data_IF_931565703012
#
_entry.id   IF_931565703012
#
_cell.length_a   1.000
_cell.length_b   1.000
_cell.length_c   1.000
_cell.angle_alpha   90.00
_cell.angle_beta   90.00
_cell.angle_gamma   90.00
#
_symmetry.space_group_name_H-M   'P 1'
#
loop_
_entity.id
_entity.type
_entity.pdbx_description
1 polymer ?
#
# COMPACT_ATOMS: atom_id res chain seq x y z
N UNK A 1 22.75 -19.54 23.80
CA UNK A 1 23.00 -18.32 23.31
C UNK A 1 22.01 -18.48 22.33
N UNK A 2 20.60 -17.66 22.37
CA UNK A 2 20.09 -17.41 21.22
C UNK A 2 20.23 -16.36 20.08
N UNK A 3 20.68 -16.66 19.07
CA UNK A 3 20.99 -15.70 18.44
C UNK A 3 19.54 -14.62 18.09
N UNK A 4 19.26 -13.95 19.08
CA UNK A 4 18.27 -12.86 18.36
C UNK A 4 18.51 -11.94 17.26
N UNK A 5 17.90 -11.58 16.39
CA UNK A 5 17.94 -11.09 15.07
C UNK A 5 18.24 -9.66 15.87
N UNK A 6 18.89 -8.52 15.48
CA UNK A 6 18.37 -7.13 15.79
C UNK A 6 17.46 -6.90 15.36
N UNK A 7 16.95 -5.49 15.72
CA UNK A 7 15.49 -4.90 15.40
C UNK A 7 15.83 -4.19 14.68
N UNK A 8 16.96 -3.40 14.38
CA UNK A 8 17.56 -2.88 12.95
C UNK A 8 17.13 -3.69 11.83
N UNK A 9 17.58 -5.04 11.85
CA UNK A 9 17.29 -6.54 10.84
C UNK A 9 16.16 -7.16 10.77
N UNK A 10 15.43 -6.46 11.57
CA UNK A 10 13.82 -6.92 11.88
C UNK A 10 13.18 -6.01 11.28
N UNK A 11 13.37 -4.71 11.61
CA UNK A 11 12.95 -3.49 11.16
C UNK A 11 13.07 -3.09 9.36
N UNK A 12 14.13 -3.45 9.30
CA UNK A 12 14.57 -3.56 7.43
C UNK A 12 13.95 -4.72 7.13
N UNK A 13 13.75 -5.55 6.87
CA UNK A 13 13.83 -6.99 6.38
C UNK A 13 12.45 -7.63 6.89
N UNK A 14 11.70 -7.38 7.76
CA UNK A 14 10.32 -7.87 8.14
C UNK A 14 9.33 -7.34 7.18
N UNK A 15 8.91 -5.98 6.85
CA UNK A 15 7.80 -5.71 6.30
C UNK A 15 8.24 -6.34 4.47
N UNK A 16 9.98 -6.98 4.31
CA UNK A 16 9.73 -7.06 2.80
C UNK A 16 9.76 -8.62 3.00
N UNK A 17 9.48 -9.03 3.83
CA UNK A 17 9.67 -11.03 4.06
C UNK A 17 7.99 -11.00 3.98
N UNK A 18 7.06 -9.78 4.86
CA UNK A 18 5.12 -9.99 4.72
C UNK A 18 5.31 -9.84 3.20
N UNK A 19 5.61 -8.72 2.65
CA UNK A 19 4.97 -8.69 1.16
C UNK A 19 5.36 -9.57 0.57
N UNK A 20 6.55 -10.50 0.46
CA UNK A 20 6.79 -11.14 -0.70
C UNK A 20 5.20 -12.60 -0.19
N UNK A 21 5.80 -12.89 1.14
CA UNK A 21 4.66 -14.06 1.69
C UNK A 21 3.20 -13.61 1.49
N UNK A 22 2.81 -12.90 1.78
CA UNK A 22 1.44 -12.32 1.71
C UNK A 22 1.11 -11.88 0.55
N UNK A 23 1.98 -12.13 -0.41
CA UNK A 23 1.78 -11.83 -1.90
C UNK A 23 1.61 -13.16 -2.73
N UNK A 24 2.32 -13.65 -1.92
CA UNK A 24 1.99 -15.52 -2.77
C UNK A 24 1.27 -16.10 -1.95
N UNK A 25 0.35 -15.89 -0.81
CA UNK A 25 -0.99 -16.06 -0.65
C UNK A 25 -1.73 -15.51 -1.70
N UNK A 26 -1.53 -14.56 -1.63
CA UNK A 26 -2.89 -13.99 -2.77
C UNK A 26 -2.19 -14.46 -4.21
N UNK A 27 -1.62 -15.13 -4.38
CA UNK A 27 -0.87 -15.73 -5.70
C UNK A 27 -1.41 -17.52 -5.81
N UNK A 28 -1.88 -17.83 -4.51
CA UNK A 28 -2.67 -19.34 -4.16
C UNK A 28 -3.69 -19.03 -4.52
N UNK A 29 -3.94 -18.24 -4.06
CA UNK A 29 -6.13 -17.78 -4.30
C UNK A 29 -6.29 -17.17 -5.76
N UNK A 30 -5.30 -16.41 -6.47
CA UNK A 30 -5.29 -16.05 -7.55
C UNK A 30 -5.96 -16.65 -8.91
N UNK A 31 -5.93 -18.52 -8.45
CA UNK A 31 -6.59 -19.46 -9.52
C UNK A 31 -8.44 -19.16 -8.73
N UNK A 32 -8.84 -18.63 -8.19
CA UNK A 32 -10.27 -18.54 -8.19
C UNK A 32 -10.85 -17.46 -9.01
N UNK A 33 -10.93 -17.84 -10.36
CA UNK A 33 -11.37 -17.01 -11.12
C UNK A 33 -12.68 -15.78 -10.40
N UNK A 34 -13.75 -16.92 -9.85
CA UNK A 34 -14.97 -16.64 -9.00
C UNK A 34 -14.81 -15.20 -8.09
N UNK A 35 -13.67 -14.87 -7.77
CA UNK A 35 -13.50 -13.72 -7.11
C UNK A 35 -12.56 -12.59 -7.61
N UNK A 36 -12.30 -12.73 -8.59
CA UNK A 36 -11.47 -11.99 -9.18
C UNK A 36 -12.15 -10.80 -9.68
N UNK A 37 -11.73 -9.17 -9.72
CA UNK A 37 -11.96 -7.94 -10.46
C UNK A 37 -12.11 -7.60 -11.72
N UNK A 38 -10.56 -8.59 -12.23
CA UNK A 38 -10.58 -9.07 -13.73
C UNK A 38 -9.87 -10.10 -14.15
N UNK A 39 -9.95 -10.78 -15.34
CA UNK A 39 -9.85 -12.10 -15.74
C UNK A 39 -8.19 -12.32 -15.81
N UNK A 40 -7.59 -13.09 -15.36
CA UNK A 40 -6.39 -13.54 -16.23
C UNK A 40 -5.82 -12.81 -17.42
N UNK A 41 -6.67 -12.65 -18.59
CA UNK A 41 -6.64 -12.05 -19.69
C UNK A 41 -6.19 -11.21 -19.92
N UNK A 42 -7.45 -10.16 -19.16
CA UNK A 42 -7.05 -9.20 -18.47
C UNK A 42 -5.90 -8.40 -18.27
N UNK A 43 -5.65 -9.20 -17.28
CA UNK A 43 -4.28 -8.71 -16.15
C UNK A 43 -2.87 -8.85 -17.22
N UNK A 44 -3.11 -10.05 -18.15
CA UNK A 44 -2.17 -10.73 -18.73
C UNK A 44 -1.97 -9.88 -20.29
N UNK A 45 -3.21 -9.20 -20.62
CA UNK A 45 -3.35 -8.12 -21.84
C UNK A 45 -3.43 -6.37 -21.58
N UNK A 46 -4.01 -6.34 -20.64
CA UNK A 46 -3.68 -4.73 -20.32
C UNK A 46 -2.63 -4.29 -19.84
N UNK A 47 -2.10 -4.71 -19.08
CA UNK A 47 -0.61 -4.43 -18.43
C UNK A 47 0.25 -4.34 -18.99
N UNK A 48 1.23 -3.00 -19.09
CA UNK A 48 1.64 -2.42 -19.96
C UNK A 48 3.34 -2.27 -19.86
N UNK A 49 3.50 -4.01 -18.93
CA UNK A 49 4.94 -4.12 -18.68
C UNK A 49 5.08 -5.90 -18.20
N UNK A 50 6.05 -6.07 -18.60
CA UNK A 50 5.72 -7.78 -17.82
C UNK A 50 6.01 -7.97 -16.53
N UNK A 51 5.33 -8.82 -16.13
CA UNK A 51 5.91 -9.54 -14.54
C UNK A 51 6.94 -9.66 -14.02
N UNK A 52 7.68 -9.78 -15.07
CA UNK A 52 9.53 -10.33 -14.73
C UNK A 52 9.92 -8.27 -14.14
N UNK A 53 9.63 -7.57 -15.48
CA UNK A 53 10.14 -6.52 -14.59
C UNK A 53 8.89 -5.84 -13.77
N UNK A 54 8.30 -6.48 -13.44
CA UNK A 54 7.49 -5.69 -11.99
C UNK A 54 8.09 -6.42 -11.14
N UNK A 55 8.87 -7.66 -10.98
CA UNK A 55 9.33 -8.04 -9.67
C UNK A 55 10.72 -7.86 -9.68
N UNK A 56 11.76 -7.25 -10.63
CA UNK A 56 12.66 -6.72 -10.67
C UNK A 56 12.63 -5.02 -10.27
N UNK A 57 11.68 -4.38 -10.13
CA UNK A 57 11.23 -3.39 -10.13
C UNK A 57 10.96 -2.77 -8.81
N UNK A 58 10.12 -4.32 -8.00
CA UNK A 58 9.93 -4.39 -6.43
C UNK A 58 10.98 -4.54 -5.82
N UNK A 59 12.03 -5.31 -6.13
CA UNK A 59 13.50 -5.80 -5.39
C UNK A 59 14.28 -4.50 -5.93
N UNK A 60 14.34 -3.72 -6.83
CA UNK A 60 15.11 -2.76 -6.81
C UNK A 60 14.49 -2.02 -5.83
N UNK A 61 13.53 -1.51 -5.52
CA UNK A 61 12.64 -0.42 -4.91
C UNK A 61 12.90 -1.10 -3.01
N UNK A 62 12.56 -2.33 -2.83
CA UNK A 62 13.21 -2.83 -1.51
C UNK A 62 14.31 -2.54 -1.32
N UNK A 63 15.15 -2.69 -2.11
CA UNK A 63 16.77 -2.49 -1.73
C UNK A 63 17.60 -1.27 -1.44
N UNK A 64 16.54 0.11 -2.46
CA UNK A 64 17.06 1.14 -1.89
C UNK A 64 16.12 1.63 -0.41
N UNK A 65 15.01 1.00 -0.17
CA UNK A 65 14.28 1.46 1.15
C UNK A 65 15.07 0.87 2.25
N UNK A 66 15.69 -0.50 2.19
CA UNK A 66 16.42 -1.22 2.62
C UNK A 66 18.21 -0.59 2.90
N UNK A 67 19.05 0.07 1.83
CA UNK A 67 19.66 0.53 2.17
C UNK A 67 19.20 2.33 2.98
N UNK A 68 18.26 2.67 2.80
CA UNK A 68 17.74 3.82 3.13
C UNK A 68 17.90 3.78 4.81
N UNK A 69 16.88 2.83 4.98
CA UNK A 69 16.86 2.27 6.33
C UNK A 69 17.86 1.90 7.49
N UNK A 70 19.05 1.27 6.51
CA UNK A 70 20.23 0.87 6.99
C UNK A 70 20.65 1.90 7.11
N UNK A 71 20.86 2.91 6.05
CA UNK A 71 22.04 4.19 6.52
C UNK A 71 21.07 5.28 7.73
N UNK A 72 19.87 5.67 7.88
CA UNK A 72 19.35 5.54 8.93
C UNK A 72 19.66 5.59 10.27
N UNK A 73 19.29 4.30 10.44
CA UNK A 73 19.91 3.38 11.50
C UNK A 73 21.27 3.95 11.70
N UNK A 74 22.50 3.66 10.91
CA UNK A 74 23.77 3.58 11.16
C UNK A 74 24.32 5.52 11.79
N UNK A 75 23.10 6.44 11.36
CA UNK A 75 22.94 7.71 11.85
C UNK A 75 22.60 8.09 13.06
N UNK A 76 21.05 7.38 13.54
CA UNK A 76 20.38 7.50 14.67
C UNK A 76 20.31 6.52 15.77
N UNK A 77 21.46 5.49 15.38
CA UNK A 77 20.96 4.58 16.10
C UNK A 77 21.77 4.61 17.72
N UNK A 78 22.56 5.72 17.77
CA UNK A 78 23.21 6.16 19.58
C UNK A 78 21.97 6.76 20.14
N UNK A 79 20.70 7.60 19.88
CA UNK A 79 20.02 8.25 20.27
C UNK A 79 18.57 7.40 21.01
N UNK A 80 18.25 5.81 20.15
CA UNK A 80 17.50 5.11 20.49
C UNK A 80 16.70 4.34 21.42
N UNK A 81 18.70 3.70 21.67
CA UNK A 81 18.95 2.92 23.01
C UNK A 81 18.11 3.57 24.39
N UNK A 82 17.91 4.43 24.54
CA UNK A 82 17.48 5.34 26.00
C UNK A 82 15.95 5.24 26.40
N UNK A 83 14.95 4.32 25.36
CA UNK A 83 13.58 4.31 25.83
C UNK A 83 13.32 3.09 26.11
N UNK A 84 14.19 1.77 26.11
CA UNK A 84 14.24 0.73 26.40
C UNK A 84 13.80 0.68 28.13
N UNK A 85 12.69 1.07 28.65
CA UNK A 85 11.63 0.30 29.56
C UNK A 85 10.02 0.78 29.75
N UNK A 86 9.56 1.35 28.80
CA UNK A 86 8.22 1.35 29.33
C UNK A 86 7.47 -0.04 29.23
N UNK A 87 6.52 0.01 29.89
CA UNK A 87 5.88 -1.78 30.05
C UNK A 87 4.86 -1.19 29.10
N UNK A 88 4.61 -2.37 27.86
CA UNK A 88 4.04 -2.37 26.98
C UNK A 88 2.23 -1.90 27.08
N UNK A 89 1.83 -1.07 27.03
CA UNK A 89 0.11 -0.77 27.97
C UNK A 89 -0.41 -0.85 25.62
N UNK A 90 -1.39 -1.97 25.87
CA UNK A 90 -2.22 -2.35 24.99
C UNK A 90 -3.06 -0.68 24.28
N UNK A 91 -3.42 -0.02 25.22
CA UNK A 91 -3.90 1.73 24.87
C UNK A 91 -3.48 2.38 24.30
N UNK A 92 -1.76 2.83 24.49
CA UNK A 92 -0.70 3.28 24.09
C UNK A 92 -0.15 2.89 23.09
N UNK A 93 -0.11 1.55 22.77
CA UNK A 93 -0.16 1.01 20.94
C UNK A 93 -0.95 1.29 19.93
N UNK A 94 -2.09 0.76 20.83
CA UNK A 94 -3.14 1.10 19.84
C UNK A 94 -3.44 2.85 19.46
N UNK A 95 -3.19 3.56 20.14
CA UNK A 95 -3.05 5.49 20.25
C UNK A 95 -1.84 5.20 19.16
N UNK A 96 -0.84 4.94 19.57
CA UNK A 96 0.18 4.94 18.67
C UNK A 96 -0.17 4.69 16.84
N UNK A 97 -0.28 3.08 16.60
CA UNK A 97 -1.24 2.96 15.68
C UNK A 97 -1.81 3.52 14.68
N UNK A 98 -2.89 4.28 15.64
CA UNK A 98 -4.14 5.12 15.09
C UNK A 98 -3.44 6.17 14.75
N UNK A 99 -2.30 7.12 15.45
CA UNK A 99 -1.52 8.21 14.82
C UNK A 99 -1.02 7.86 13.76
N UNK A 100 -0.30 6.80 13.74
CA UNK A 100 0.14 6.53 12.60
C UNK A 100 -0.18 6.03 11.35
N UNK A 101 -1.64 5.23 11.42
CA UNK A 101 -2.47 5.29 10.43
C UNK A 101 -2.74 6.60 9.47
N UNK A 102 -3.61 7.88 10.71
CA UNK A 102 -4.03 8.43 10.28
C UNK A 102 -2.77 9.67 9.79
N UNK A 103 -1.39 9.92 10.04
CA UNK A 103 -0.57 10.41 9.70
C UNK A 103 0.27 9.54 7.99
N UNK A 104 0.12 8.46 8.11
CA UNK A 104 0.54 7.53 6.85
C UNK A 104 -0.24 8.22 5.59
N UNK A 105 -1.59 7.82 6.16
CA UNK A 105 -2.79 8.20 5.00
C UNK A 105 -3.24 9.94 4.64
N UNK A 106 -2.64 11.26 5.72
CA UNK A 106 -2.63 12.18 5.13
C UNK A 106 -0.90 12.38 4.12
N UNK A 107 -0.18 11.91 4.46
CA UNK A 107 0.88 12.18 3.87
C UNK A 107 0.92 11.26 2.42
N UNK A 108 0.59 9.90 1.86
CA UNK A 108 -0.10 8.98 1.30
C UNK A 108 -0.59 9.92 0.33
N UNK A 109 -2.12 10.37 0.85
CA UNK A 109 -3.29 10.91 -0.30
C UNK A 109 -2.59 12.26 -0.48
N UNK A 110 -1.75 13.01 0.06
CA UNK A 110 -1.63 14.53 -0.66
C UNK A 110 -0.53 13.97 -1.78
N UNK A 111 0.63 13.40 -1.41
CA UNK A 111 1.20 13.26 -2.23
C UNK A 111 1.37 12.51 -3.63
N UNK A 112 0.47 11.17 -3.36
CA UNK A 112 -0.11 10.84 -4.14
C UNK A 112 -0.95 11.37 -5.61
N UNK A 113 -1.95 12.80 -4.40
CA UNK A 113 -2.77 13.34 -5.68
C UNK A 113 -1.74 14.72 -5.94
N UNK A 114 -0.76 14.63 -5.45
CA UNK A 114 0.14 15.96 -6.01
C UNK A 114 0.82 15.27 -7.38
N UNK A 115 1.43 14.08 -7.83
CA UNK A 115 1.75 13.31 -8.09
C UNK A 115 0.94 13.14 -9.65
N UNK A 116 -0.16 12.88 -9.70
CA UNK A 116 -1.24 12.75 -10.15
C UNK A 116 -1.76 14.23 -11.12
N UNK A 117 -2.14 15.38 -10.78
CA UNK A 117 -1.88 16.96 -10.70
C UNK A 117 -1.02 17.01 -11.63
N UNK A 118 0.70 17.18 -10.98
CA UNK A 118 1.65 17.35 -11.45
C UNK A 118 1.82 16.27 -12.87
N UNK A 119 2.08 17.10 -14.16
CA UNK A 119 2.33 16.47 -14.97
C UNK A 119 3.42 16.23 -15.65
N UNK A 120 4.24 16.75 -14.76
CA UNK A 120 5.90 16.24 -14.32
C UNK A 120 5.77 15.01 -14.18
N UNK A 121 5.62 15.14 -12.53
CA UNK A 121 5.52 14.03 -11.83
C UNK A 121 5.11 13.00 -12.11
N UNK A 122 3.71 13.31 -12.51
CA UNK A 122 3.03 11.87 -13.54
C UNK A 122 3.52 10.88 -14.41
N UNK A 123 4.41 11.53 -15.62
CA UNK A 123 4.90 11.44 -16.54
C UNK A 123 5.74 11.00 -16.56
N UNK A 124 6.90 11.02 -15.77
CA UNK A 124 8.13 10.54 -15.27
C UNK A 124 8.26 9.27 -14.44
N UNK A 125 7.17 9.91 -13.22
CA UNK A 125 7.75 8.72 -11.86
C UNK A 125 6.17 8.03 -11.61
N UNK A 126 5.09 8.46 -11.37
CA UNK A 126 4.03 7.92 -10.89
C UNK A 126 3.40 6.90 -12.25
N UNK A 127 3.53 7.54 -13.45
CA UNK A 127 2.51 6.77 -14.65
C UNK A 127 3.51 5.00 -14.83
N UNK A 128 4.81 4.95 -14.08
CA UNK A 128 5.44 3.51 -13.82
C UNK A 128 4.54 2.62 -13.59
N UNK A 129 3.74 3.26 -11.97
CA UNK A 129 2.70 2.26 -11.41
C UNK A 129 1.76 2.44 -11.70
N UNK A 130 1.18 3.17 -12.62
CA UNK A 130 0.21 3.31 -13.56
C UNK A 130 0.28 2.12 -15.13
N UNK A 131 1.43 1.95 -15.06
CA UNK A 131 1.88 0.39 -16.04
C UNK A 131 1.05 -0.68 -15.89
N UNK A 132 0.64 -1.01 -14.72
CA UNK A 132 -0.11 -2.10 -14.06
C UNK A 132 -2.23 -1.28 -14.23
N UNK A 133 -2.38 -1.41 -15.21
CA UNK A 133 -3.66 -1.51 -15.34
C UNK A 133 -5.08 -2.35 -14.90
N UNK A 134 -4.33 -3.26 -14.38
CA UNK A 134 -5.38 -4.22 -13.91
C UNK A 134 -4.07 -4.91 -12.70
N UNK A 135 -4.52 -4.07 -11.34
CA UNK A 135 -3.26 -4.24 -10.15
C UNK A 135 -3.70 -5.98 -9.69
N UNK A 136 -2.35 -6.69 -9.46
CA UNK A 136 -2.17 -7.26 -8.72
C UNK A 136 -0.81 -7.62 -7.28
N UNK A 137 -1.54 -8.28 -6.27
CA UNK A 137 -0.72 -8.52 -5.20
C UNK A 137 0.68 -8.05 -5.44
N UNK A 138 1.55 -8.65 -6.12
CA UNK A 138 2.89 -8.33 -5.73
C UNK A 138 3.39 -7.07 -6.80
N UNK A 139 2.90 -6.59 -7.50
CA UNK A 139 2.40 -5.29 -8.15
C UNK A 139 2.58 -3.80 -7.12
N UNK A 140 1.71 -4.13 -5.88
CA UNK A 140 1.69 -2.92 -4.65
C UNK A 140 2.93 -1.92 -5.20
N UNK A 141 4.28 -2.65 -4.70
CA UNK A 141 5.38 -1.45 -4.95
C UNK A 141 6.22 -1.68 -5.93
N UNK A 142 5.28 -1.97 -7.21
CA UNK A 142 5.88 -1.55 -8.38
C UNK A 142 5.87 0.05 -9.17
N UNK A 143 6.66 0.68 -8.27
CA UNK A 143 6.84 2.09 -8.43
C UNK A 143 8.36 2.69 -8.82
N UNK A 144 8.56 3.91 -9.19
CA UNK A 144 9.77 4.35 -9.91
C UNK A 144 10.49 4.88 -8.10
N UNK A 145 11.76 4.19 -7.79
CA UNK A 145 12.83 4.56 -7.00
C UNK A 145 12.41 6.08 -5.88
N UNK A 146 12.11 7.00 -7.13
CA UNK A 146 11.79 8.36 -6.34
C UNK A 146 10.49 8.19 -6.00
N UNK A 147 9.41 7.66 -6.42
CA UNK A 147 8.49 7.50 -5.89
C UNK A 147 7.97 6.85 -4.16
N UNK A 148 8.83 5.51 -4.40
CA UNK A 148 8.74 5.04 -3.00
C UNK A 148 9.50 5.44 -2.07
N UNK A 149 10.49 6.60 -2.29
CA UNK A 149 11.15 7.29 -1.57
C UNK A 149 10.41 8.66 -0.98
N UNK A 150 9.39 9.67 -1.85
CA UNK A 150 9.12 10.29 -1.48
C UNK A 150 7.28 9.94 -0.65
N UNK A 151 7.06 9.09 -1.07
CA UNK A 151 5.58 8.73 -0.52
C UNK A 151 5.94 7.85 0.77
N UNK A 152 6.72 6.24 0.28
CA UNK A 152 6.71 5.07 1.26
C UNK A 152 7.94 5.72 2.34
N UNK A 153 8.77 6.13 2.03
CA UNK A 153 9.67 6.02 3.04
C UNK A 153 9.81 7.37 3.79
N UNK A 154 9.83 8.84 2.86
CA UNK A 154 9.09 9.64 4.00
C UNK A 154 7.86 9.59 5.11
N UNK A 155 6.95 9.05 4.36
CA UNK A 155 5.60 8.84 4.81
C UNK A 155 5.52 8.23 6.37
N UNK A 156 6.17 6.61 6.04
CA UNK A 156 6.57 6.27 7.11
C UNK A 156 7.96 6.86 8.30
N UNK A 157 8.48 7.30 7.61
CA UNK A 157 9.32 8.32 8.89
C UNK A 157 8.50 9.53 9.90
N UNK A 158 7.93 9.87 8.87
CA UNK A 158 6.59 10.68 9.74
C UNK A 158 5.74 10.06 10.37
N UNK A 159 5.13 8.76 10.23
CA UNK A 159 4.09 8.18 11.20
C UNK A 159 4.91 7.59 11.77
N UNK A 160 6.60 6.96 11.65
CA UNK A 160 7.28 6.79 12.96
C UNK A 160 7.69 8.14 14.70
N UNK A 161 7.99 8.75 13.83
CA UNK A 161 8.48 9.97 14.53
C UNK A 161 6.98 10.51 15.08
N UNK A 162 5.62 10.94 14.87
CA UNK A 162 4.93 11.24 14.97
C UNK A 162 4.33 10.30 15.61
N UNK A 163 4.11 9.32 15.74
CA UNK A 163 3.71 8.37 16.86
C UNK A 163 4.15 8.17 18.07
N UNK A 164 5.18 8.42 17.88
CA UNK A 164 5.90 7.78 19.11
C UNK A 164 6.85 6.45 19.49
N UNK A 165 6.02 5.63 18.43
CA UNK A 165 6.45 4.25 18.33
C UNK A 165 7.77 3.90 18.65
N UNK A 166 8.28 2.46 19.64
CA UNK A 166 9.04 2.37 19.47
C UNK A 166 9.82 1.43 18.10
N UNK A 167 10.56 1.33 17.98
CA UNK A 167 11.06 0.44 16.68
C UNK A 167 10.60 -0.84 16.92
N UNK A 168 10.59 -1.66 17.55
CA UNK A 168 9.56 -2.77 18.23
C UNK A 168 8.55 -2.72 17.69
N UNK A 169 7.32 -1.71 18.10
CA UNK A 169 6.15 -1.34 17.31
C UNK A 169 6.18 -1.16 16.14
N UNK A 170 7.16 -0.47 15.27
CA UNK A 170 7.58 -0.44 13.86
C UNK A 170 7.27 -1.10 13.03
N UNK A 171 8.10 -2.03 13.32
CA UNK A 171 8.22 -3.21 13.04
C UNK A 171 6.67 -4.10 12.63
N UNK A 172 6.06 -4.32 13.83
CA UNK A 172 4.82 -4.70 13.29
C UNK A 172 4.02 -3.57 12.35
N UNK A 173 3.96 -2.20 12.90
CA UNK A 173 2.97 -0.94 11.93
C UNK A 173 3.24 -1.00 11.14
N UNK A 174 4.84 -1.38 10.39
CA UNK A 174 4.97 -1.21 8.81
C UNK A 174 4.62 -2.93 8.23
N UNK A 175 4.92 -3.56 8.80
CA UNK A 175 4.29 -5.15 8.49
C UNK A 175 2.79 -4.66 8.20
N UNK A 176 1.59 -4.28 8.92
CA UNK A 176 0.64 -4.78 8.98
C UNK A 176 -0.04 -3.54 7.97
N UNK A 177 1.25 -1.95 7.76
CA UNK A 177 0.57 -1.43 6.41
C UNK A 177 0.96 -2.28 4.89
N UNK A 178 2.38 -3.02 5.66
CA UNK A 178 2.48 -3.72 3.34
C UNK A 178 1.43 -4.86 3.66
N UNK A 179 0.87 -5.31 4.38
CA UNK A 179 -0.20 -6.52 4.23
C UNK A 179 -1.40 -5.44 3.64
N UNK A 180 -2.03 -4.74 4.04
CA UNK A 180 -2.86 -3.67 3.73
C UNK A 180 -2.54 -3.19 2.30
N UNK A 181 -1.19 -2.78 1.93
CA UNK A 181 -1.02 -1.99 0.53
C UNK A 181 -0.89 -3.11 -0.76
N UNK A 182 -0.64 -4.65 -0.04
CA UNK A 182 -0.31 -5.57 -1.08
C UNK A 182 -1.76 -5.75 -0.95
N UNK A 183 -2.89 -5.68 0.10
CA UNK A 183 -4.70 -6.24 -0.45
C UNK A 183 -5.30 -5.40 -1.15
N UNK A 184 -4.80 -4.26 -1.02
CA UNK A 184 -5.56 -2.99 -1.90
C UNK A 184 -4.66 -3.40 -3.44
N UNK A 185 -3.70 -3.91 -3.67
CA UNK A 185 -3.69 -4.16 -5.00
C UNK A 185 -4.04 -5.92 -5.14
N UNK A 186 -4.44 -6.67 -4.55
CA UNK A 186 -4.51 -7.63 -4.52
C UNK A 186 -5.40 -8.11 -6.47
N UNK A 187 -6.20 -7.42 -6.26
CA UNK A 187 -7.35 -7.91 -7.29
C UNK A 187 -8.40 -8.90 -7.31
N UNK A 188 -8.23 -9.15 -5.82
CA UNK A 188 -9.16 -9.95 -5.24
C UNK A 188 -10.38 -9.86 -4.41
N UNK A 189 -11.90 -10.20 -4.87
CA UNK A 189 -12.74 -9.72 -3.71
C UNK A 189 -12.97 -11.44 -3.15
N UNK A 190 -12.11 -11.40 -2.03
CA UNK A 190 -12.15 -12.82 -1.01
C UNK A 190 -13.65 -12.60 0.11
N UNK A 191 -13.86 -13.34 -0.16
CA UNK A 191 -15.25 -13.82 0.76
C UNK A 191 -14.87 -13.80 2.51
N UNK A 192 -15.09 -12.98 3.63
CA UNK A 192 -14.75 -12.55 4.39
C UNK A 192 -13.61 -12.31 5.20
N UNK A 193 -12.78 -11.70 3.47
CA UNK A 193 -12.00 -10.58 4.36
C UNK A 193 -11.95 -9.40 4.77
N UNK A 194 -11.47 -9.40 6.30
CA UNK A 194 -11.47 -8.82 7.41
C UNK A 194 -11.49 -7.20 7.15
N UNK A 195 -10.16 -6.91 6.30
CA UNK A 195 -10.04 -5.70 5.66
C UNK A 195 -10.77 -4.76 5.25
N UNK A 196 -11.93 -5.59 3.99
CA UNK A 196 -12.97 -4.83 3.87
C UNK A 196 -14.12 -4.41 4.80
N UNK A 197 -13.96 -4.96 5.82
CA UNK A 197 -15.14 -4.97 7.14
C UNK A 197 -14.49 -3.35 7.81
N UNK A 198 -13.03 -3.19 7.86
CA UNK A 198 -12.48 -2.38 8.71
C UNK A 198 -12.38 -1.39 7.95
N UNK A 199 -11.70 -1.75 6.54
CA UNK A 199 -10.98 -0.20 5.90
C UNK A 199 -11.90 -0.31 4.67
N UNK A 200 -12.23 0.99 4.22
CA UNK A 200 -12.93 1.34 3.18
C UNK A 200 -11.94 1.19 1.94
N UNK A 201 -10.92 1.75 2.15
CA UNK A 201 -9.79 1.38 1.34
C UNK A 201 -9.81 -0.21 0.66
N UNK A 202 -9.89 -0.47 -0.17
CA UNK A 202 -9.77 -2.09 -0.69
C UNK A 202 -9.50 -2.18 -2.03
N UNK A 203 -9.30 -3.91 -2.62
CA UNK A 203 -9.09 -4.07 -3.99
C UNK A 203 -9.97 -3.19 -4.99
N UNK A 204 -10.86 -3.38 -4.70
CA UNK A 204 -12.33 -2.43 -5.72
C UNK A 204 -11.94 -1.06 -5.99
N UNK A 205 -11.85 -0.28 -4.55
CA UNK A 205 -11.37 1.10 -4.60
C UNK A 205 -10.50 1.41 -5.41
N UNK A 206 -9.65 0.61 -5.32
CA UNK A 206 -8.10 0.92 -5.99
C UNK A 206 -8.25 0.78 -7.36
N UNK A 207 -8.46 -0.79 -7.49
CA UNK A 207 -8.76 -0.75 -9.05
C UNK A 207 -9.09 0.04 -10.18
N UNK A 208 -10.47 0.67 -9.30
CA UNK A 208 -10.66 2.21 -10.20
C UNK A 208 -10.22 2.96 -9.92
N UNK A 209 -8.89 3.56 -9.17
CA UNK A 209 -8.17 4.26 -9.43
C UNK A 209 -7.06 4.20 -10.68
N UNK A 210 -6.75 2.63 -10.61
CA UNK A 210 -5.93 2.52 -11.66
C UNK A 210 -6.94 2.25 -13.43
N UNK A 211 -7.73 2.73 -13.65
CA UNK A 211 -8.33 2.49 -14.46
C UNK A 211 -8.46 3.95 -15.04
N UNK A 212 -8.52 3.96 -16.40
CA UNK A 212 -7.92 5.07 -17.28
C UNK A 212 -9.27 6.37 -16.80
N UNK A 213 -10.37 6.30 -16.35
CA UNK A 213 -11.15 7.26 -15.53
C UNK A 213 -10.82 7.71 -14.23
N UNK A 214 -10.25 6.77 -13.26
CA UNK A 214 -10.27 6.82 -12.25
C UNK A 214 -8.88 7.74 -11.71
N UNK A 215 -7.71 8.06 -12.35
CA UNK A 215 -6.94 9.58 -12.58
C UNK A 215 -6.97 10.17 -11.98
N UNK A 216 -8.37 10.49 -11.33
CA UNK A 216 -8.93 12.00 -11.08
C UNK A 216 -9.02 11.63 -9.51
N UNK A 217 -9.35 10.13 -9.32
CA UNK A 217 -10.02 9.83 -7.71
C UNK A 217 -9.58 8.73 -6.91
N UNK A 218 -10.45 8.95 -6.02
CA UNK A 218 -9.50 7.61 -4.91
C UNK A 218 -8.13 7.39 -4.91
N UNK A 219 -7.69 8.62 -4.20
CA UNK A 219 -5.98 8.83 -4.37
C UNK A 219 -5.72 8.27 -2.98
N UNK A 220 -6.49 8.22 -1.90
CA UNK A 220 -5.84 7.68 -0.26
C UNK A 220 -5.71 6.41 -0.49
N UNK A 221 -4.22 6.02 0.32
CA UNK A 221 -3.88 4.96 0.70
C UNK A 221 -3.19 5.11 1.73
N UNK A 222 -2.51 3.58 2.44
CA UNK A 222 -3.49 2.61 2.44
C UNK A 222 -4.74 2.40 3.35
N UNK A 223 -5.34 3.05 4.52
CA UNK A 223 -5.85 2.67 5.39
C UNK A 223 -7.66 3.25 5.16
N UNK A 224 -7.92 4.80 5.08
CA UNK A 224 -8.93 5.19 4.90
C UNK A 224 -9.14 6.21 3.48
N UNK A 225 -10.71 6.34 3.57
CA UNK A 225 -10.69 6.73 2.30
C UNK A 225 -11.07 8.69 2.42
N UNK A 226 -10.70 8.66 3.85
CA UNK A 226 -11.29 9.95 4.50
C UNK A 226 -11.12 11.58 3.58
N UNK A 227 -9.49 11.20 2.93
CA UNK A 227 -9.25 12.65 2.67
C UNK A 227 -10.07 12.71 1.21
N UNK A 228 -10.48 11.43 0.41
CA UNK A 228 -11.01 11.68 -0.90
C UNK A 228 -12.23 12.45 -0.81
N UNK A 229 -12.70 11.85 0.96
CA UNK A 229 -14.46 12.42 1.16
C UNK A 229 -14.20 13.88 1.02
N UNK A 230 -13.03 14.15 1.97
CA UNK A 230 -13.22 15.71 2.45
C UNK A 230 -12.84 17.07 1.48
N UNK A 231 -11.69 16.02 0.16
CA UNK A 231 -11.52 17.57 -0.74
C UNK A 231 -12.17 16.53 -1.82
N UNK A 232 -13.13 15.92 -1.75
CA UNK A 232 -14.18 15.52 -3.40
C UNK A 232 -14.07 15.07 -4.44
N UNK A 233 -12.72 13.99 -4.41
CA UNK A 233 -12.02 13.02 -5.07
C UNK A 233 -12.40 11.52 -5.16
N UNK A 234 -13.42 11.49 -4.09
CA UNK A 234 -14.09 9.30 -3.63
C UNK A 234 -15.09 9.59 -4.93
N UNK A 235 -14.62 8.49 -5.54
CA UNK A 235 -15.43 7.93 -6.56
C UNK A 235 -16.14 6.70 -5.99
N UNK A 236 -17.54 6.68 -5.51
CA UNK A 236 -18.48 5.94 -4.95
C UNK A 236 -18.73 4.43 -6.55
N UNK A 237 -18.51 3.34 -5.96
CA UNK A 237 -18.65 2.32 -6.68
C UNK A 237 -19.55 1.17 -6.26
N UNK A 238 -20.27 0.39 -7.31
CA UNK A 238 -20.91 -0.95 -7.09
C UNK A 238 -19.91 -2.16 -7.66
N UNK A 239 -20.30 -3.40 -6.72
CA UNK A 239 -19.76 -3.96 -7.29
C UNK A 239 -20.23 -5.44 -7.59
N UNK A 240 -20.38 -5.78 -8.91
CA UNK A 240 -21.33 -6.60 -9.67
C UNK A 240 -20.76 -7.83 -10.14
N UNK A 241 -21.42 -8.80 -9.94
CA UNK A 241 -21.23 -10.39 -10.56
C UNK A 241 -21.22 -9.99 -12.18
N UNK A 242 -20.09 -10.63 -12.55
CA UNK A 242 -20.23 -10.96 -14.37
C UNK A 242 -20.51 -12.50 -14.51
N UNK A 243 -20.60 -12.02 -15.49
CA UNK A 243 -21.71 -13.48 -16.05
C UNK A 243 -20.71 -14.93 -15.96
N UNK A 244 -19.44 -14.58 -16.22
CA UNK A 244 -17.94 -15.82 -16.48
C UNK A 244 -17.88 -15.77 -15.18
N UNK A 245 -18.20 -15.29 -14.01
CA UNK A 245 -17.84 -15.38 -12.66
C UNK A 245 -16.77 -14.29 -12.18
N UNK A 246 -16.55 -13.84 -10.86
CA UNK A 246 -15.86 -13.07 -10.49
C UNK A 246 -16.45 -11.80 -10.52
N UNK A 247 -16.17 -10.40 -10.38
CA UNK A 247 -16.79 -9.50 -9.39
C UNK A 247 -16.06 -7.85 -10.73
N UNK A 248 -16.91 -7.28 -10.96
CA UNK A 248 -16.32 -6.20 -11.78
C UNK A 248 -16.64 -4.47 -10.79
N UNK A 249 -16.01 -3.49 -10.27
CA UNK A 249 -16.36 -2.70 -9.62
C UNK A 249 -16.76 -1.31 -10.87
N UNK A 250 -17.71 -1.10 -10.45
CA UNK A 250 -18.64 -0.27 -11.72
C UNK A 250 -18.74 1.31 -10.83
N UNK A 251 -18.30 2.47 -11.09
CA UNK A 251 -18.66 3.78 -10.71
C UNK A 251 -20.03 3.82 -10.68
N UNK A 252 -20.77 4.61 -9.78
CA UNK A 252 -21.79 4.60 -9.80
C UNK A 252 -22.29 6.35 -10.15
N UNK A 253 -23.52 6.62 -10.43
CA UNK A 253 -23.91 7.42 -11.23
C UNK A 253 -24.16 8.91 -10.48
N UNK A 254 -24.00 8.68 -9.40
CA UNK A 254 -24.22 10.02 -8.48
C UNK A 254 -23.03 10.80 -8.86
N UNK A 255 -21.83 10.59 -9.87
CA UNK A 255 -20.89 11.64 -10.72
C UNK A 255 -21.20 12.47 -11.50
N UNK A 256 -22.36 12.35 -12.04
CA UNK A 256 -22.82 13.40 -13.28
C UNK A 256 -22.77 14.63 -13.03
N UNK A 257 -22.74 15.11 -11.83
CA UNK A 257 -23.69 16.47 -11.58
C UNK A 257 -22.94 17.35 -10.38
N UNK A 258 -21.28 16.85 -10.26
CA UNK A 258 -20.85 17.44 -9.83
C UNK A 258 -19.64 18.67 -10.50
#
# INVERSE_FOLDING_TARGET
MVFGVSDELLGTFAPIVVYWAYSGFYILFGSFENYRLHTKVEEDEKNLVPKTDVVKGVLLQQAVQALVATLLFAVTGNDVEAATGQQLSLIVLARQFSVAMVVLDTWQYFMHRYMHHNKFLYRHIHSQHHKLVVPYAFGALYNHPLEGLLLDTIGGALSFLLSGMSPRASIFFFSFATIKTVDDHCGLWLPGNLFHVFFRNNSAYHDIHHQLYGTKYNFSQPFFVMWDRILGTYMPYSLEKRAGGGFEARPTKECKNN
#
